data_IF_895049730247
#
_entry.id   IF_895049730247
#
_cell.length_a   1.000
_cell.length_b   1.000
_cell.length_c   1.000
_cell.angle_alpha   90.00
_cell.angle_beta   90.00
_cell.angle_gamma   90.00
#
_symmetry.space_group_name_H-M   'P 1'
#
loop_
_entity.id
_entity.type
_entity.pdbx_description
1 polymer ?
#
# COMPACT_ATOMS: atom_id res chain seq x y z
N UNK A 1 -15.63 6.10 6.85
CA UNK A 1 -14.94 4.86 7.13
C UNK A 1 -16.30 3.95 6.54
N UNK A 2 -17.24 3.89 6.85
CA UNK A 2 -18.21 2.66 6.11
C UNK A 2 -18.09 3.05 4.82
N UNK A 3 -18.80 4.40 4.29
CA UNK A 3 -18.98 5.10 2.84
C UNK A 3 -17.61 4.87 2.25
N UNK A 4 -16.31 5.21 2.51
CA UNK A 4 -14.94 4.77 2.36
C UNK A 4 -15.34 3.35 1.90
N UNK A 5 -15.24 2.33 2.60
CA UNK A 5 -14.79 0.69 2.45
C UNK A 5 -15.81 0.44 1.72
N UNK A 6 -17.02 0.98 1.52
CA UNK A 6 -18.35 0.14 0.37
C UNK A 6 -17.41 1.01 -1.32
N UNK A 7 -17.30 2.13 -1.15
CA UNK A 7 -16.39 2.34 -2.35
C UNK A 7 -15.40 1.72 -2.66
N UNK A 8 -14.20 1.14 -1.60
CA UNK A 8 -13.39 0.30 -1.82
C UNK A 8 -13.77 -1.32 -2.27
N UNK A 9 -14.99 -1.49 -2.03
CA UNK A 9 -15.58 -3.05 -2.38
C UNK A 9 -16.18 -2.70 -4.01
N UNK A 10 -17.12 -1.75 -4.29
CA UNK A 10 -17.08 -1.74 -5.60
C UNK A 10 -15.83 -1.28 -6.52
N UNK A 11 -14.55 -0.67 -6.09
CA UNK A 11 -12.99 -0.97 -6.57
C UNK A 11 -12.86 -1.87 -6.89
N UNK A 12 -12.73 -3.16 -5.70
CA UNK A 12 -12.48 -4.28 -5.60
C UNK A 12 -13.05 -5.09 -6.92
N UNK A 13 -14.50 -5.13 -7.00
CA UNK A 13 -15.29 -5.40 -8.14
C UNK A 13 -15.06 -5.12 -9.07
N UNK A 14 -15.03 -4.01 -9.15
CA UNK A 14 -14.44 -3.52 -10.99
C UNK A 14 -13.15 -4.00 -10.93
N UNK A 15 -11.75 -4.37 -10.58
CA UNK A 15 -10.71 -4.61 -10.81
C UNK A 15 -10.78 -5.98 -11.30
N UNK A 16 -11.76 -7.05 -10.55
CA UNK A 16 -11.63 -7.83 -10.39
C UNK A 16 -12.83 -8.47 -11.88
N UNK A 17 -13.68 -7.97 -12.01
CA UNK A 17 -14.61 -7.74 -13.14
C UNK A 17 -14.13 -7.55 -14.39
N UNK A 18 -13.00 -6.88 -14.39
CA UNK A 18 -12.65 -6.76 -15.69
C UNK A 18 -11.68 -8.05 -16.55
N UNK A 19 -11.18 -9.20 -15.46
CA UNK A 19 -10.72 -10.40 -15.94
C UNK A 19 -11.44 -11.54 -15.94
N UNK A 20 -12.81 -11.23 -14.91
CA UNK A 20 -13.38 -12.41 -14.96
C UNK A 20 -14.22 -12.72 -16.05
N UNK A 21 -15.21 -13.96 -15.65
CA UNK A 21 -16.42 -14.46 -16.46
C UNK A 21 -17.44 -13.64 -16.37
N UNK A 22 -17.80 -13.48 -17.08
CA UNK A 22 -19.19 -12.80 -16.49
C UNK A 22 -20.57 -13.44 -16.10
N UNK A 23 -21.04 -12.76 -14.87
CA UNK A 23 -21.59 -12.81 -13.59
C UNK A 23 -20.97 -13.59 -12.73
N UNK A 24 -19.62 -14.21 -12.23
CA UNK A 24 -19.27 -14.60 -11.40
C UNK A 24 -18.25 -13.68 -10.19
N UNK A 25 -18.63 -12.83 -10.52
CA UNK A 25 -17.72 -11.75 -9.28
C UNK A 25 -19.06 -11.81 -8.43
N UNK A 26 -18.38 -12.49 -7.33
CA UNK A 26 -19.12 -12.02 -6.19
C UNK A 26 -18.88 -11.44 -4.65
N UNK A 27 -19.28 -11.26 -3.99
CA UNK A 27 -18.40 -10.36 -2.25
C UNK A 27 -18.93 -11.47 -1.77
N UNK A 28 -17.93 -12.57 -1.40
CA UNK A 28 -18.17 -13.36 -0.53
C UNK A 28 -17.91 -13.14 1.15
N UNK A 29 -17.18 -11.87 1.36
CA UNK A 29 -17.01 -11.42 2.92
C UNK A 29 -17.24 -10.02 2.60
N UNK A 30 -17.99 -9.22 3.24
CA UNK A 30 -18.28 -7.89 3.65
C UNK A 30 -18.81 -7.34 4.86
N UNK A 31 -17.45 -6.32 5.25
CA UNK A 31 -17.54 -5.71 5.88
C UNK A 31 -17.63 -5.94 7.63
N UNK A 32 -16.27 -7.19 7.23
CA UNK A 32 -15.94 -8.21 8.78
C UNK A 32 -14.66 -7.28 9.12
N UNK A 33 -14.86 -7.41 10.64
CA UNK A 33 -13.95 -6.58 11.38
C UNK A 33 -13.13 -7.69 11.73
N UNK A 34 -11.95 -7.65 11.45
CA UNK A 34 -10.80 -8.32 11.85
C UNK A 34 -9.99 -7.83 13.13
N UNK A 35 -9.37 -7.75 13.80
CA UNK A 35 -8.94 -7.60 15.24
C UNK A 35 -7.41 -8.29 15.27
N UNK A 36 -6.23 -7.46 14.79
CA UNK A 36 -5.22 -7.14 14.63
C UNK A 36 -4.17 -7.34 16.54
N UNK A 37 -2.81 -7.67 16.46
CA UNK A 37 -2.69 -7.06 17.73
C UNK A 37 -2.49 -5.46 18.19
N UNK A 38 -2.74 -4.58 17.17
CA UNK A 38 -2.71 -3.52 17.24
C UNK A 38 -3.37 -2.62 16.79
N UNK A 39 -4.27 -3.09 16.21
CA UNK A 39 -5.55 -2.45 15.29
C UNK A 39 -6.62 -3.26 14.97
N UNK A 40 -7.46 -2.74 13.97
CA UNK A 40 -8.64 -3.08 13.53
C UNK A 40 -8.94 -2.75 12.41
N UNK A 41 -9.59 -3.31 11.63
CA UNK A 41 -9.44 -3.43 10.39
C UNK A 41 -10.83 -3.61 9.76
N UNK A 42 -11.55 -3.37 8.98
CA UNK A 42 -12.48 -3.62 8.25
C UNK A 42 -12.26 -4.31 7.04
N UNK A 43 -12.67 -5.68 6.66
CA UNK A 43 -12.51 -6.23 5.57
C UNK A 43 -13.29 -6.92 4.90
N UNK A 44 -12.99 -7.09 3.16
CA UNK A 44 -14.20 -7.64 2.37
C UNK A 44 -13.64 -8.18 1.34
N UNK A 45 -14.10 -9.55 1.21
CA UNK A 45 -13.20 -10.34 0.09
C UNK A 45 -14.08 -10.25 -1.66
N UNK A 46 -13.74 -9.98 -2.64
CA UNK A 46 -14.13 -10.51 -3.72
C UNK A 46 -13.75 -11.10 -4.56
N UNK A 47 -14.50 -12.50 -5.12
CA UNK A 47 -13.89 -12.79 -6.17
C UNK A 47 -14.50 -13.27 -7.27
N UNK A 48 -14.02 -13.90 -8.35
CA UNK A 48 -14.00 -14.27 -9.80
C UNK A 48 -13.28 -14.91 -10.59
N UNK A 49 -14.50 -15.68 -11.30
CA UNK A 49 -13.40 -17.10 -11.94
C UNK A 49 -12.85 -16.24 -13.21
N UNK A 50 -11.78 -16.48 -13.45
CA UNK A 50 -10.80 -15.90 -14.80
C UNK A 50 -11.23 -16.65 -15.85
N UNK A 51 -11.32 -15.36 -16.65
CA UNK A 51 -11.83 -16.14 -18.16
C UNK A 51 -10.67 -16.76 -18.58
N UNK A 52 -11.27 -17.81 -19.71
CA UNK A 52 -10.47 -18.90 -20.29
C UNK A 52 -9.34 -18.38 -20.94
N UNK A 53 -8.27 -19.25 -20.56
CA UNK A 53 -6.76 -18.82 -21.63
C UNK A 53 -6.01 -17.66 -20.88
N UNK A 54 -6.79 -16.57 -19.76
CA UNK A 54 -5.78 -15.69 -19.38
C UNK A 54 -4.87 -16.35 -18.23
N UNK A 55 -3.92 -15.88 -17.97
CA UNK A 55 -2.57 -16.33 -16.84
C UNK A 55 -2.52 -14.82 -15.93
N UNK A 56 -2.04 -15.62 -14.97
CA UNK A 56 -1.22 -14.82 -14.14
C UNK A 56 -0.79 -13.00 -14.15
N UNK A 57 -0.10 -12.90 -15.40
CA UNK A 57 0.42 -12.01 -15.79
C UNK A 57 -1.24 -10.87 -16.20
N UNK A 58 -1.99 -11.72 -17.07
CA UNK A 58 -2.95 -10.64 -17.33
C UNK A 58 -4.37 -10.44 -16.31
N UNK A 59 -3.96 -11.45 -15.21
CA UNK A 59 -4.66 -11.15 -14.41
C UNK A 59 -4.26 -9.70 -13.55
N UNK A 60 -2.60 -9.62 -13.36
CA UNK A 60 -2.01 -8.42 -13.22
C UNK A 60 -2.19 -7.25 -13.39
N UNK A 61 -2.20 -7.70 -14.99
CA UNK A 61 -2.31 -6.26 -15.84
C UNK A 61 -3.85 -5.79 -15.34
N UNK A 62 -4.56 -6.19 -15.55
CA UNK A 62 -5.93 -6.29 -15.40
C UNK A 62 -6.76 -5.33 -14.21
N UNK A 63 -5.57 -5.72 -12.93
CA UNK A 63 -6.67 -5.74 -11.53
C UNK A 63 -5.29 -4.07 -11.26
N UNK A 64 -3.92 -4.11 -11.65
CA UNK A 64 -3.26 -3.38 -11.47
C UNK A 64 -3.86 -1.58 -12.37
N UNK A 65 -2.74 -0.31 -12.30
CA UNK A 65 -3.05 0.48 -10.15
C UNK A 65 -4.41 -0.46 -9.80
N UNK A 66 -4.21 -0.86 -8.52
CA UNK A 66 -5.41 -0.94 -7.63
C UNK A 66 -6.54 0.21 -7.42
N UNK A 67 -7.11 -0.17 -7.71
CA UNK A 67 -8.80 0.51 -6.83
C UNK A 67 -8.74 1.55 -6.18
N UNK A 68 -8.06 0.76 -4.92
CA UNK A 68 -7.70 1.30 -3.54
C UNK A 68 -6.53 2.51 -3.37
N UNK A 69 -5.37 2.59 -4.43
CA UNK A 69 -4.40 3.67 -4.29
C UNK A 69 -4.23 4.60 -5.74
N UNK A 70 -5.92 4.34 -6.33
CA UNK A 70 -6.12 5.17 -7.37
C UNK A 70 -7.37 6.04 -7.61
N UNK A 71 -8.67 5.52 -7.56
CA UNK A 71 -9.83 6.02 -7.24
C UNK A 71 -10.82 5.32 -8.37
N UNK A 72 -11.96 6.82 -8.49
CA UNK A 72 -13.07 6.00 -8.84
C UNK A 72 -13.42 7.28 -9.34
N UNK A 73 -13.76 7.80 -10.99
CA UNK A 73 -13.61 6.52 -12.10
C UNK A 73 -11.53 6.53 -11.72
N UNK A 74 -11.16 5.29 -12.29
CA UNK A 74 -9.93 5.15 -12.51
C UNK A 74 -9.22 5.88 -13.44
N UNK A 75 -8.98 6.45 -14.34
CA UNK A 75 -8.77 7.19 -15.28
C UNK A 75 -8.59 8.61 -14.99
N UNK A 76 -9.65 9.01 -14.56
CA UNK A 76 -9.97 10.26 -14.17
C UNK A 76 -8.91 10.48 -12.88
N UNK A 77 -8.93 9.71 -11.72
CA UNK A 77 -8.17 9.72 -10.69
C UNK A 77 -6.52 9.70 -10.87
N UNK A 78 -6.44 8.78 -11.50
CA UNK A 78 -5.01 8.53 -12.13
C UNK A 78 -4.34 9.58 -12.74
N UNK A 79 -5.20 10.73 -13.20
CA UNK A 79 -4.82 11.72 -13.74
C UNK A 79 -4.62 12.71 -12.80
N UNK A 80 -5.85 12.92 -12.09
CA UNK A 80 -5.54 13.66 -11.06
C UNK A 80 -4.41 13.77 -10.01
N UNK A 81 -4.14 12.35 -9.85
CA UNK A 81 -2.48 11.96 -8.90
C UNK A 81 -1.65 12.65 -9.95
N UNK A 82 -1.15 12.24 -11.13
CA UNK A 82 -0.39 12.73 -11.72
C UNK A 82 -0.25 14.21 -11.39
N UNK A 83 -1.55 15.18 -12.01
CA UNK A 83 -1.08 16.57 -12.01
C UNK A 83 -0.49 17.24 -10.74
N UNK A 84 -1.32 16.37 -9.66
CA UNK A 84 -1.25 17.14 -8.23
C UNK A 84 -0.06 16.40 -7.03
N UNK A 85 0.66 15.23 -7.19
CA UNK A 85 1.57 14.90 -6.56
C UNK A 85 2.95 15.14 -7.31
N UNK A 86 3.84 16.03 -5.88
CA UNK A 86 4.77 16.69 -6.75
C UNK A 86 6.26 15.14 -6.98
N UNK A 87 6.09 14.30 -6.77
CA UNK A 87 6.90 13.24 -7.08
C UNK A 87 6.35 11.88 -7.36
N UNK A 88 7.05 11.17 -8.61
CA UNK A 88 6.51 10.09 -9.11
C UNK A 88 6.36 8.96 -7.93
N UNK A 89 4.86 8.29 -7.63
CA UNK A 89 5.30 7.11 -6.73
C UNK A 89 6.06 6.16 -7.01
N UNK A 90 6.53 5.78 -8.32
CA UNK A 90 8.05 4.66 -8.24
C UNK A 90 7.16 3.08 -7.54
N UNK A 91 7.77 2.68 -6.40
CA UNK A 91 7.50 1.86 -5.71
C UNK A 91 5.70 1.67 -5.57
N UNK A 92 6.10 2.56 -4.73
CA UNK A 92 4.38 2.80 -3.72
C UNK A 92 3.63 2.58 -4.89
N UNK A 93 2.26 1.61 -4.40
CA UNK A 93 0.83 1.49 -4.92
C UNK A 93 1.29 0.67 -6.54
N UNK A 94 2.49 0.32 -6.41
CA UNK A 94 2.45 -1.14 -7.11
C UNK A 94 2.33 -2.60 -6.98
N UNK A 95 3.17 -3.93 -7.14
CA UNK A 95 2.32 -4.87 -6.69
C UNK A 95 3.95 -5.66 -6.48
N UNK A 96 3.25 -6.37 -4.85
CA UNK A 96 4.77 -7.21 -4.38
C UNK A 96 4.21 -8.05 -4.06
N UNK A 97 4.95 -9.51 -4.66
CA UNK A 97 4.55 -10.94 -4.96
C UNK A 97 5.54 -11.82 -5.16
N UNK A 98 4.61 -13.13 -5.52
CA UNK A 98 4.96 -13.79 -6.64
C UNK A 98 4.12 -14.06 -7.31
N UNK A 99 4.14 -15.24 -8.57
CA UNK A 99 3.92 -16.05 -9.28
C UNK A 99 4.22 -17.08 -9.81
N UNK A 100 4.50 -18.41 -8.79
CA UNK A 100 4.34 -19.27 -9.21
C UNK A 100 4.98 -20.20 -10.21
N UNK A 101 5.73 -21.36 -10.61
CA UNK A 101 5.51 -21.96 -11.86
C UNK A 101 4.10 -23.05 -11.96
N UNK A 102 3.06 -23.47 -11.13
CA UNK A 102 1.99 -23.63 -10.75
C UNK A 102 1.09 -22.70 -11.68
N UNK A 103 1.19 -21.55 -11.95
CA UNK A 103 0.50 -20.54 -12.86
C UNK A 103 -0.24 -19.65 -11.68
N UNK A 104 -0.01 -19.69 -10.00
CA UNK A 104 -0.46 -19.42 -9.11
C UNK A 104 0.02 -17.97 -8.67
N UNK A 105 -0.37 -17.40 -8.67
CA UNK A 105 0.27 -16.06 -7.87
C UNK A 105 -0.70 -15.49 -6.66
N UNK A 106 0.15 -14.76 -5.94
CA UNK A 106 0.06 -14.17 -4.55
C UNK A 106 0.42 -12.85 -4.30
N UNK A 107 0.17 -11.46 -4.61
CA UNK A 107 0.11 -10.38 -4.65
C UNK A 107 -0.32 -9.27 -3.61
N UNK A 108 0.08 -8.58 -3.25
CA UNK A 108 0.09 -7.41 -2.57
C UNK A 108 0.39 -6.04 -3.05
N UNK A 109 -0.55 -4.83 -2.16
CA UNK A 109 -0.10 -3.26 -3.02
C UNK A 109 1.34 -3.13 -1.94
N UNK A 110 2.71 -2.49 -2.90
CA UNK A 110 2.90 -2.27 -2.46
C UNK A 110 2.93 -0.77 -1.16
N UNK A 111 2.71 -0.90 -0.52
CA UNK A 111 2.44 0.45 0.74
C UNK A 111 2.43 -0.05 1.82
N UNK A 112 2.81 0.67 2.82
CA UNK A 112 3.31 0.74 4.16
C UNK A 112 4.85 -0.43 3.60
N UNK A 113 5.47 0.34 2.67
CA UNK A 113 7.03 -0.03 2.42
C UNK A 113 7.91 1.12 2.72
N UNK A 114 9.01 1.14 2.53
CA UNK A 114 10.44 1.84 2.72
C UNK A 114 11.32 1.66 1.42
N UNK A 115 11.92 2.12 0.63
CA UNK A 115 12.76 2.08 0.31
C UNK A 115 13.71 2.70 0.71
N UNK A 116 15.25 1.93 0.95
CA UNK A 116 16.11 2.63 1.20
C UNK A 116 17.34 2.47 -0.15
N UNK A 117 17.89 3.53 -0.28
CA UNK A 117 18.97 3.76 -1.62
C UNK A 117 19.82 4.88 -0.98
N UNK A 118 20.96 4.41 -1.07
CA UNK A 118 22.44 5.03 -1.11
C UNK A 118 22.34 6.20 0.28
N UNK A 119 22.42 5.45 1.44
CA UNK A 119 21.95 5.37 2.80
C UNK A 119 20.61 6.32 3.36
N UNK A 120 19.59 6.47 2.42
CA UNK A 120 18.74 6.98 2.52
C UNK A 120 17.26 6.07 2.61
N UNK A 121 16.74 6.64 3.72
CA UNK A 121 15.05 5.99 3.81
C UNK A 121 13.88 6.95 3.47
N UNK A 122 13.30 5.78 1.97
CA UNK A 122 12.37 6.75 1.53
C UNK A 122 10.65 6.44 1.76
N UNK A 123 10.03 7.20 2.47
CA UNK A 123 8.71 6.67 2.88
C UNK A 123 7.75 7.25 2.27
N UNK A 124 6.89 6.42 1.79
CA UNK A 124 5.77 7.57 0.95
C UNK A 124 4.45 6.67 1.70
N UNK A 125 2.98 7.81 1.84
CA UNK A 125 2.06 7.12 2.65
C UNK A 125 0.88 8.46 1.74
N UNK A 126 0.03 7.67 1.60
CA UNK A 126 -1.21 8.44 1.35
C UNK A 126 -2.79 8.65 1.85
N UNK A 127 -3.52 9.13 2.02
CA UNK A 127 -5.01 8.85 2.12
C UNK A 127 -6.10 8.55 1.74
N UNK A 128 -7.10 8.02 1.85
CA UNK A 128 -8.22 8.18 0.54
C UNK A 128 -9.17 9.83 0.78
N UNK A 129 -8.89 9.98 0.22
CA UNK A 129 -9.81 11.60 -0.07
C UNK A 129 -11.53 11.65 -1.20
N UNK A 130 -12.44 12.17 -0.42
CA UNK A 130 -13.90 11.61 -0.82
C UNK A 130 -14.32 13.65 -0.89
N UNK A 131 -15.45 13.49 -0.40
CA UNK A 131 -15.94 14.60 -0.94
C UNK A 131 -16.13 15.65 0.50
N UNK A 132 -16.39 14.76 2.10
CA UNK A 132 -16.35 15.23 2.75
C UNK A 132 -15.14 15.15 3.84
N UNK A 133 -13.81 14.67 2.68
CA UNK A 133 -12.71 14.74 2.98
C UNK A 133 -12.17 16.35 4.07
N UNK A 134 -11.49 15.99 5.50
CA UNK A 134 -11.33 17.46 5.94
C UNK A 134 -9.56 17.36 5.57
N UNK A 135 -8.82 18.11 5.05
CA UNK A 135 -7.31 18.43 4.53
C UNK A 135 -6.41 17.46 5.81
N UNK A 136 -6.99 18.39 7.15
CA UNK A 136 -6.38 18.03 8.41
C UNK A 136 -5.81 16.79 9.06
N UNK A 137 -7.34 16.85 8.63
CA UNK A 137 -7.58 15.09 8.92
C UNK A 137 -6.51 13.73 8.32
N UNK A 138 -6.87 13.92 7.13
CA UNK A 138 -6.35 13.30 6.05
C UNK A 138 -5.02 13.03 6.08
N UNK A 139 -4.14 14.49 6.26
CA UNK A 139 -2.95 14.96 6.28
C UNK A 139 -2.28 13.87 7.45
N UNK A 140 -3.19 13.99 8.81
CA UNK A 140 -2.49 13.40 10.32
C UNK A 140 -2.59 12.00 9.72
N UNK A 141 -3.84 11.12 8.88
CA UNK A 141 -3.52 10.20 8.59
C UNK A 141 -2.06 9.50 8.25
N UNK A 142 -2.19 10.15 6.94
CA UNK A 142 -0.93 10.12 5.94
C UNK A 142 0.26 10.04 6.83
N UNK A 143 0.64 11.14 7.29
CA UNK A 143 1.57 11.21 9.02
C UNK A 143 1.16 10.07 9.67
N UNK A 144 0.35 9.54 9.88
CA UNK A 144 -0.04 8.22 11.45
C UNK A 144 0.47 6.30 10.00
N UNK A 145 0.07 6.60 8.72
CA UNK A 145 0.42 6.05 8.22
C UNK A 145 1.80 5.67 7.85
N UNK A 146 3.29 6.28 8.11
CA UNK A 146 4.18 6.53 7.30
C UNK A 146 5.02 6.84 8.77
N UNK A 147 4.46 6.52 10.54
CA UNK A 147 5.26 6.56 11.33
C UNK A 147 5.46 4.97 11.85
N UNK A 148 4.83 3.85 11.46
CA UNK A 148 5.64 2.56 11.88
C UNK A 148 6.88 2.76 11.51
N UNK A 149 6.77 2.77 9.81
CA UNK A 149 8.49 2.95 9.05
C UNK A 149 9.12 3.41 9.58
N UNK A 150 8.74 4.83 10.14
CA UNK A 150 10.24 5.86 10.62
C UNK A 150 10.21 5.37 12.01
N UNK A 151 9.34 4.95 12.96
CA UNK A 151 9.55 4.24 14.67
C UNK A 151 10.47 2.92 14.34
N UNK A 152 10.49 2.19 13.11
CA UNK A 152 11.01 0.70 13.00
C UNK A 152 12.71 0.87 12.64
N UNK A 153 12.91 1.94 11.82
CA UNK A 153 14.07 2.85 11.15
C UNK A 153 14.86 3.21 12.78
N UNK A 154 14.58 4.73 13.52
CA UNK A 154 14.54 4.49 14.51
C UNK A 154 15.23 3.66 15.54
N UNK A 155 14.58 2.46 15.55
CA UNK A 155 14.73 1.65 16.57
C UNK A 155 16.15 0.31 16.41
N UNK A 156 16.83 0.38 14.84
CA UNK A 156 17.71 0.26 13.86
C UNK A 156 19.03 1.25 14.12
N UNK A 157 18.41 2.64 13.74
CA UNK A 157 19.46 3.77 13.89
C UNK A 157 19.59 4.24 15.27
N UNK A 158 20.04 3.47 15.75
CA UNK A 158 20.96 3.76 16.88
C UNK A 158 21.92 4.63 17.25
N UNK A 159 22.22 6.06 17.33
CA UNK A 159 23.33 7.27 17.08
C UNK A 159 24.49 6.39 17.66
N UNK A 160 25.49 6.42 17.18
CA UNK A 160 27.02 5.95 17.67
C UNK A 160 27.19 6.59 19.28
N UNK A 161 26.71 5.49 20.32
CA UNK A 161 27.14 5.82 21.48
C UNK A 161 28.28 6.74 21.85
N UNK A 162 28.39 8.08 22.22
CA UNK A 162 29.67 8.70 22.53
C UNK A 162 30.67 8.21 23.74
N UNK A 163 30.61 6.77 23.62
CA UNK A 163 32.09 5.82 24.27
C UNK A 163 32.78 5.55 23.09
N UNK A 164 33.85 6.08 23.01
CA UNK A 164 35.20 5.94 22.17
C UNK A 164 35.67 6.98 21.94
N UNK A 165 35.95 7.82 22.81
CA UNK A 165 37.17 8.65 22.70
C UNK A 165 37.96 8.70 24.23
N UNK A 166 38.07 7.97 24.53
CA UNK A 166 39.23 7.66 25.44
C UNK A 166 40.99 7.91 24.56
N UNK A 167 41.57 9.03 24.92
CA UNK A 167 42.48 9.27 24.48
C UNK A 167 43.53 8.76 25.01
N UNK A 168 44.51 8.15 24.40
CA UNK A 168 45.99 7.50 25.23
C UNK A 168 46.27 8.71 25.93
N UNK A 169 46.55 8.62 27.03
CA UNK A 169 47.28 8.61 28.20
C UNK A 169 49.20 8.54 28.23
N UNK A 170 49.34 9.82 27.72
CA UNK A 170 50.66 10.05 27.58
C UNK A 170 51.53 9.76 28.46
N UNK A 171 52.11 8.62 28.90
CA UNK A 171 53.68 8.31 29.26
C UNK A 171 54.85 9.13 29.38
N UNK A 172 54.75 10.01 29.69
CA UNK A 172 56.49 10.99 30.05
C UNK A 172 57.35 9.99 30.21
N UNK A 173 58.66 9.62 29.81
CA UNK A 173 59.56 9.55 30.57
C UNK A 173 61.11 10.06 29.09
#
# INVERSE_FOLDING_TARGET
EIAEHLMLIDLGRNDVGRISQTGTVEVTEQMVVERYSHVMHITSNVVGNVTEGMGSLEVLKATLPAGTLSGAPKIRAMEIIDELEPVKRGIYGGAVGYIGWNGNMDTAIAIRTAVIKDGTLHVQAGAGVVADSLPELEWEETMNKARALMRAAAMVCKAPSAESKQAPSGESQ
#
